data_IF_045534355768
#
_entry.id   IF_045534355768
#
_cell.length_a   1.000
_cell.length_b   1.000
_cell.length_c   1.000
_cell.angle_alpha   90.00
_cell.angle_beta   90.00
_cell.angle_gamma   90.00
#
_symmetry.space_group_name_H-M   'P 1'
#
loop_
_entity.id
_entity.type
_entity.pdbx_description
1 polymer ?
#
# COMPACT_ATOMS: atom_id res chain seq x y z
N UNK A 1 19.88 10.53 -25.27
CA UNK A 1 19.41 9.82 -24.72
C UNK A 1 20.77 9.92 -23.42
N UNK A 2 20.77 10.74 -22.06
CA UNK A 2 21.64 10.60 -21.07
C UNK A 2 20.78 10.05 -20.02
N UNK A 3 21.30 9.57 -19.50
CA UNK A 3 20.58 9.13 -17.93
C UNK A 3 21.44 7.77 -17.14
N UNK A 4 20.66 8.29 -15.80
CA UNK A 4 21.13 6.89 -14.84
C UNK A 4 20.94 5.74 -15.33
N UNK A 5 21.41 4.69 -15.04
CA UNK A 5 20.66 3.16 -14.91
C UNK A 5 19.47 3.04 -14.32
N UNK A 6 19.40 3.71 -12.96
CA UNK A 6 18.05 3.63 -12.28
C UNK A 6 16.90 4.28 -13.30
N UNK A 7 17.06 5.59 -14.17
CA UNK A 7 16.16 5.95 -14.71
C UNK A 7 15.72 5.60 -15.81
N UNK A 8 16.21 4.52 -16.30
CA UNK A 8 16.69 3.47 -17.90
C UNK A 8 15.46 3.09 -17.00
N UNK A 9 15.78 2.49 -16.06
CA UNK A 9 15.03 1.02 -15.29
C UNK A 9 13.55 1.49 -14.88
N UNK A 10 13.39 2.75 -14.17
CA UNK A 10 12.30 3.17 -14.02
C UNK A 10 11.39 3.89 -15.21
N UNK A 11 11.98 4.33 -16.28
CA UNK A 11 11.02 4.35 -17.58
C UNK A 11 10.45 3.22 -18.37
N UNK A 12 11.87 1.99 -18.25
CA UNK A 12 11.04 1.19 -18.85
C UNK A 12 10.19 0.03 -18.09
N UNK A 13 9.71 0.24 -16.39
CA UNK A 13 8.82 -0.31 -15.75
C UNK A 13 7.45 1.00 -16.46
N UNK A 14 7.63 1.61 -15.76
CA UNK A 14 6.56 2.72 -15.71
C UNK A 14 5.65 2.22 -17.18
N UNK A 15 6.88 2.35 -18.47
CA UNK A 15 6.34 1.81 -19.88
C UNK A 15 5.41 0.62 -19.74
N UNK A 16 5.88 -0.41 -19.23
CA UNK A 16 5.77 -1.81 -18.92
C UNK A 16 4.25 -1.96 -17.99
N UNK A 17 4.17 -1.19 -17.29
CA UNK A 17 2.92 -0.37 -16.52
C UNK A 17 1.94 -0.25 -17.10
N UNK A 18 1.94 1.10 -18.13
CA UNK A 18 1.32 1.74 -18.51
C UNK A 18 0.38 0.77 -20.09
N UNK A 19 1.34 0.12 -20.41
CA UNK A 19 0.84 -1.09 -21.33
C UNK A 19 0.20 -2.71 -20.96
N UNK A 20 0.37 -2.76 -19.72
CA UNK A 20 -0.22 -3.61 -19.08
C UNK A 20 -1.58 -3.24 -18.77
N UNK A 21 -1.79 -1.80 -18.31
CA UNK A 21 -3.60 -2.00 -18.31
C UNK A 21 -4.09 -1.34 -19.33
N UNK A 22 -3.57 -1.06 -20.43
CA UNK A 22 -4.35 -1.01 -21.34
C UNK A 22 -4.43 -2.51 -22.09
N UNK A 23 -3.91 -3.40 -22.05
CA UNK A 23 -3.85 -4.82 -22.20
C UNK A 23 -5.01 -5.67 -21.64
N UNK A 24 -5.06 -5.62 -20.41
CA UNK A 24 -6.26 -5.90 -20.06
C UNK A 24 -7.94 -5.57 -20.21
N UNK A 25 -7.43 -4.19 -20.74
CA UNK A 25 -8.60 -3.32 -20.96
C UNK A 25 -9.68 -3.91 -22.37
N UNK A 26 -8.63 -4.50 -23.33
CA UNK A 26 -8.65 -4.64 -24.86
C UNK A 26 -9.02 -5.99 -25.13
N UNK A 27 -8.13 -6.87 -24.01
CA UNK A 27 -8.34 -8.45 -24.80
C UNK A 27 -7.47 -8.66 -25.90
N UNK A 28 -6.56 -8.20 -26.03
CA UNK A 28 -5.76 -8.11 -27.59
C UNK A 28 -4.23 -8.47 -26.72
N UNK A 29 -3.42 -9.18 -27.14
CA UNK A 29 -2.34 -9.37 -27.25
C UNK A 29 -1.57 -8.60 -28.38
N UNK A 30 -1.21 -7.37 -28.10
CA UNK A 30 -0.28 -6.69 -28.99
C UNK A 30 1.20 -6.71 -28.34
N UNK A 31 1.87 -6.95 -29.51
CA UNK A 31 3.10 -7.53 -30.03
C UNK A 31 4.05 -6.76 -28.69
N UNK A 32 5.07 -7.17 -28.51
CA UNK A 32 6.02 -6.74 -27.49
C UNK A 32 7.07 -5.63 -28.27
N UNK A 33 6.81 -4.34 -27.73
CA UNK A 33 7.18 -3.19 -28.07
C UNK A 33 7.94 -2.72 -28.98
N UNK A 34 7.97 -1.58 -29.90
CA UNK A 34 8.30 -0.71 -30.35
C UNK A 34 9.40 0.24 -30.38
N UNK A 35 9.28 0.38 -29.16
CA UNK A 35 9.96 1.73 -28.11
C UNK A 35 11.32 1.08 -27.67
N UNK A 36 11.52 0.11 -27.11
CA UNK A 36 12.67 -0.85 -26.71
C UNK A 36 13.39 -1.14 -28.12
N UNK A 37 12.48 -1.59 -29.12
CA UNK A 37 13.41 -1.65 -30.35
C UNK A 37 14.26 -0.80 -31.13
N UNK A 38 14.15 0.26 -30.39
CA UNK A 38 14.62 1.53 -31.28
C UNK A 38 15.97 2.33 -30.92
N UNK A 39 16.61 1.95 -29.54
CA UNK A 39 17.98 2.16 -28.77
C UNK A 39 18.98 0.49 -29.58
N UNK A 40 19.62 1.18 -30.50
CA UNK A 40 20.67 -0.03 -30.74
C UNK A 40 21.72 -0.51 -30.15
N UNK A 41 22.11 1.05 -29.36
CA UNK A 41 23.45 0.65 -28.86
C UNK A 41 23.49 1.55 -27.95
N UNK A 42 23.92 1.63 -26.36
CA UNK A 42 24.75 1.58 -25.12
C UNK A 42 25.67 1.96 -24.87
N UNK A 43 26.27 3.18 -24.67
CA UNK A 43 27.69 3.26 -23.89
C UNK A 43 27.19 3.34 -22.68
N UNK A 44 27.96 2.45 -22.12
CA UNK A 44 27.66 2.40 -20.10
C UNK A 44 28.95 2.69 -19.35
N UNK A 45 28.92 3.77 -18.89
CA UNK A 45 30.50 4.33 -18.16
C UNK A 45 29.95 3.25 -16.29
N UNK A 46 31.40 3.07 -15.85
CA UNK A 46 31.37 2.80 -14.65
C UNK A 46 30.52 0.83 -14.95
N UNK A 47 30.54 0.26 -15.64
CA UNK A 47 29.77 -1.06 -15.98
C UNK A 47 29.65 -1.69 -14.64
N UNK A 48 31.15 -1.61 -14.00
CA UNK A 48 31.45 -2.73 -12.85
C UNK A 48 30.29 -2.17 -11.64
N UNK A 49 30.00 -0.52 -11.31
CA UNK A 49 28.99 -0.08 -10.16
C UNK A 49 27.53 -0.98 -10.55
N UNK A 50 27.28 -0.44 -11.99
CA UNK A 50 25.69 -0.82 -12.47
C UNK A 50 26.02 -2.61 -12.43
N UNK A 51 26.67 -3.32 -12.91
CA UNK A 51 26.34 -5.07 -13.21
C UNK A 51 26.92 -6.09 -11.53
N UNK A 52 27.78 -4.86 -11.13
CA UNK A 52 28.50 -6.19 -9.23
C UNK A 52 27.39 -5.32 -8.55
N UNK A 53 27.95 -3.92 -8.28
CA UNK A 53 27.28 -3.59 -6.61
C UNK A 53 26.25 -3.05 -7.02
N UNK A 54 25.47 -2.67 -7.73
CA UNK A 54 23.47 -2.55 -8.23
C UNK A 54 23.31 -3.41 -8.46
N UNK A 55 23.32 -4.50 -9.03
CA UNK A 55 23.12 -5.54 -9.88
C UNK A 55 21.44 -6.19 -8.93
N UNK A 56 21.89 -6.00 -7.94
CA UNK A 56 20.81 -6.94 -6.58
C UNK A 56 19.75 -5.64 -6.08
N UNK A 57 19.78 -4.50 -6.37
CA UNK A 57 19.09 -3.64 -5.69
C UNK A 57 17.67 -3.57 -6.43
N UNK A 58 16.55 -3.63 -6.17
CA UNK A 58 15.33 -3.83 -6.76
C UNK A 58 15.53 -2.74 -7.19
N UNK A 59 14.73 -2.11 -8.67
CA UNK A 59 13.82 -1.26 -8.50
C UNK A 59 12.54 -1.32 -8.38
N UNK A 60 11.90 -0.38 -7.41
CA UNK A 60 10.50 -0.85 -7.60
C UNK A 60 9.46 0.72 -7.88
N UNK A 61 8.73 0.12 -8.30
CA UNK A 61 8.18 1.08 -8.88
C UNK A 61 6.51 1.23 -7.95
N UNK A 62 6.34 2.18 -6.99
CA UNK A 62 4.94 2.08 -6.70
C UNK A 62 4.26 2.64 -7.39
N UNK A 63 3.14 2.31 -7.53
CA UNK A 63 2.25 2.70 -8.63
C UNK A 63 2.07 4.28 -7.52
N UNK A 64 1.44 5.57 -8.03
CA UNK A 64 0.41 6.28 -7.15
C UNK A 64 -0.52 5.47 -6.85
N UNK A 65 -1.07 5.96 -5.54
CA UNK A 65 -2.43 5.05 -5.70
C UNK A 65 -3.17 5.88 -6.46
N UNK A 66 -3.79 4.85 -7.37
CA UNK A 66 -5.06 4.68 -8.20
C UNK A 66 -5.91 5.13 -7.04
N UNK A 67 -7.48 5.57 -7.40
CA UNK A 67 -8.11 5.61 -6.55
C UNK A 67 -8.55 4.10 -6.21
N UNK A 68 -8.68 3.50 -4.85
CA UNK A 68 -9.01 2.44 -4.73
C UNK A 68 -10.06 2.09 -4.87
N UNK A 69 -9.92 0.73 -5.80
CA UNK A 69 -11.28 0.08 -6.09
C UNK A 69 -12.27 0.30 -4.84
N UNK A 70 -13.69 0.50 -5.16
CA UNK A 70 -14.70 0.35 -4.52
C UNK A 70 -14.77 -0.50 -3.39
N UNK A 71 -14.06 -1.08 -3.81
CA UNK A 71 -14.39 -2.71 -3.04
C UNK A 71 -13.47 -3.14 -1.67
N UNK A 72 -12.34 -2.19 -2.41
CA UNK A 72 -10.96 -2.50 -1.39
C UNK A 72 -11.28 -1.04 -0.73
N UNK A 73 -11.67 0.00 -0.82
CA UNK A 73 -12.51 1.38 0.15
C UNK A 73 -13.76 0.45 1.27
N UNK A 74 -14.45 -0.23 0.55
CA UNK A 74 -15.56 -1.02 1.37
C UNK A 74 -14.50 -1.84 2.80
N UNK A 75 -13.66 -2.77 2.23
CA UNK A 75 -12.95 -3.48 3.16
C UNK A 75 -12.48 -2.57 4.24
N UNK A 76 -11.82 -1.46 4.22
CA UNK A 76 -11.10 -0.88 5.32
C UNK A 76 -11.81 0.21 6.20
N UNK A 77 -13.26 0.68 5.21
CA UNK A 77 -14.00 1.18 6.15
C UNK A 77 -14.64 0.20 6.73
N UNK A 78 -15.06 -1.21 6.51
CA UNK A 78 -15.63 -1.98 7.27
C UNK A 78 -14.58 -2.55 8.49
N UNK A 79 -13.52 -2.54 8.17
CA UNK A 79 -12.46 -3.07 9.15
C UNK A 79 -12.28 -1.90 10.21
N UNK A 80 -12.54 -0.52 10.09
CA UNK A 80 -12.69 0.81 10.70
C UNK A 80 -13.81 0.36 11.62
N UNK A 81 -14.70 0.75 10.84
CA UNK A 81 -15.80 0.65 11.82
C UNK A 81 -16.16 -1.03 13.06
N UNK A 82 -15.28 -1.74 12.33
CA UNK A 82 -15.20 -2.72 13.31
C UNK A 82 -14.55 -2.68 14.43
N UNK A 83 -13.07 -2.48 13.99
CA UNK A 83 -12.19 -1.88 14.94
C UNK A 83 -12.68 -1.20 16.59
N UNK A 84 -13.31 -0.33 16.42
CA UNK A 84 -14.12 0.31 17.42
C UNK A 84 -14.70 -0.20 18.65
N UNK A 85 -15.38 -1.21 17.88
CA UNK A 85 -16.39 -2.12 18.57
C UNK A 85 -15.47 -3.57 19.24
N UNK A 86 -13.98 -3.38 19.42
CA UNK A 86 -13.35 -4.95 19.94
C UNK A 86 -12.71 -4.37 20.78
N UNK A 87 -12.73 -5.38 21.89
CA UNK A 87 -12.32 -4.61 23.42
C UNK A 87 -10.94 -6.14 22.95
N UNK A 88 -9.46 -4.79 23.30
CA UNK A 88 -8.52 -6.06 23.68
C UNK A 88 -8.55 -6.30 24.85
N UNK A 89 -7.67 -7.19 24.76
CA UNK A 89 -7.54 -8.56 25.94
C UNK A 89 -8.34 -9.79 25.76
N UNK A 90 -9.46 -9.27 25.19
CA UNK A 90 -10.58 -10.45 24.88
C UNK A 90 -10.67 -10.67 23.37
N UNK A 91 -10.48 -9.61 22.27
CA UNK A 91 -10.88 -10.34 21.07
C UNK A 91 -9.54 -9.90 19.72
N UNK A 92 -8.80 -9.18 21.04
CA UNK A 92 -7.01 -8.84 19.78
C UNK A 92 -5.78 -8.51 21.47
N UNK A 93 -5.30 -8.80 20.73
CA UNK A 93 -3.59 -8.54 21.64
C UNK A 93 -3.20 -7.80 21.04
N UNK A 94 -2.24 -6.62 21.59
CA UNK A 94 -1.94 -5.74 20.68
C UNK A 94 -0.39 -5.96 21.66
N UNK A 95 0.92 -5.96 21.24
CA UNK A 95 2.10 -6.28 21.41
C UNK A 95 2.63 -5.42 21.08
N UNK A 96 3.72 -4.34 21.81
CA UNK A 96 4.56 -3.11 21.74
C UNK A 96 5.93 -3.51 20.91
N UNK A 97 6.53 -4.52 21.97
CA UNK A 97 7.26 -5.27 21.57
C UNK A 97 7.88 -5.83 19.92
N UNK A 98 6.83 -6.48 19.49
CA UNK A 98 6.32 -6.95 17.89
C UNK A 98 6.34 -5.80 17.66
N UNK A 99 5.49 -5.09 17.80
CA UNK A 99 4.72 -3.62 17.11
C UNK A 99 3.48 -4.83 16.21
N UNK A 100 3.01 -5.39 16.76
CA UNK A 100 1.79 -6.20 15.71
C UNK A 100 0.36 -6.43 16.90
N UNK A 101 -0.64 -6.35 16.15
CA UNK A 101 -1.71 -7.03 16.72
C UNK A 101 -1.86 -8.32 16.13
N UNK A 102 -2.87 -8.94 17.41
CA UNK A 102 -2.95 -10.71 16.88
C UNK A 102 -4.90 -10.81 17.09
N UNK A 103 -5.51 -10.91 16.49
CA UNK A 103 -6.73 -11.55 16.61
C UNK A 103 -6.78 -12.88 17.47
N UNK A 104 -7.12 -12.91 18.73
CA UNK A 104 -7.74 -14.14 19.55
C UNK A 104 -9.07 -15.10 19.12
N UNK A 105 -8.80 -16.03 19.46
CA UNK A 105 -10.00 -16.99 19.14
C UNK A 105 -11.58 -16.22 18.96
N UNK A 106 -12.08 -15.42 20.20
CA UNK A 106 -12.61 -14.58 20.23
C UNK A 106 -13.08 -13.33 19.05
N UNK A 107 -12.00 -13.02 18.72
CA UNK A 107 -12.36 -11.85 17.40
C UNK A 107 -12.17 -12.47 16.51
N UNK A 108 -11.89 -13.00 15.92
CA UNK A 108 -11.57 -14.42 14.98
C UNK A 108 -13.35 -14.89 14.79
N UNK A 109 -13.78 -15.27 15.88
CA UNK A 109 -15.42 -15.68 15.81
C UNK A 109 -16.07 -14.45 15.51
N UNK A 110 -15.87 -13.40 16.10
CA UNK A 110 -16.69 -12.22 15.65
C UNK A 110 -16.54 -11.40 14.36
N UNK A 111 -15.61 -11.77 13.70
CA UNK A 111 -15.28 -11.53 11.93
C UNK A 111 -16.06 -12.49 11.43
N UNK A 112 -15.86 -13.76 11.59
CA UNK A 112 -16.63 -14.27 10.75
C UNK A 112 -18.42 -14.51 10.91
N UNK A 113 -18.97 -14.03 12.30
CA UNK A 113 -20.36 -13.83 12.59
C UNK A 113 -20.15 -12.40 11.71
N UNK A 114 -19.58 -11.28 11.55
CA UNK A 114 -19.51 -10.76 10.66
C UNK A 114 -20.23 -10.78 9.64
N UNK A 115 -19.05 -11.50 8.61
CA UNK A 115 -19.15 -11.84 7.22
C UNK A 115 -20.20 -12.70 6.70
N UNK A 116 -20.72 -13.58 7.97
CA UNK A 116 -22.02 -14.27 7.79
C UNK A 116 -23.17 -13.08 7.61
N UNK A 117 -23.29 -12.03 8.19
CA UNK A 117 -24.63 -11.26 8.79
C UNK A 117 -24.63 -10.39 7.35
N UNK A 118 -24.02 -10.88 6.13
CA UNK A 118 -24.11 -9.51 5.22
C UNK A 118 -23.16 -8.26 5.76
N UNK A 119 -22.91 -7.99 6.96
CA UNK A 119 -21.83 -6.58 7.38
C UNK A 119 -20.81 -6.80 7.47
N UNK A 120 -19.95 -7.63 6.01
CA UNK A 120 -18.63 -7.33 5.70
C UNK A 120 -18.77 -7.37 4.35
N UNK A 121 -17.48 -7.05 3.56
CA UNK A 121 -17.68 -6.75 1.93
C UNK A 121 -17.34 -8.80 1.58
N UNK A 122 -17.46 -8.98 0.38
CA UNK A 122 -17.41 -10.27 -0.17
C UNK A 122 -15.76 -10.28 -0.46
N UNK A 123 -15.43 -10.58 0.48
CA UNK A 123 -13.55 -10.38 0.51
C UNK A 123 -13.40 -11.86 1.08
N UNK A 124 -12.23 -12.61 0.99
CA UNK A 124 -12.05 -13.33 1.56
C UNK A 124 -11.45 -13.68 2.81
N UNK A 125 -11.63 -14.61 3.97
CA UNK A 125 -11.73 -14.31 5.70
C UNK A 125 -10.34 -13.92 6.33
N UNK A 126 -9.48 -14.45 5.84
CA UNK A 126 -7.72 -14.39 5.68
C UNK A 126 -7.81 -12.68 5.76
N UNK A 127 -8.29 -12.01 4.80
CA UNK A 127 -8.05 -10.40 3.92
C UNK A 127 -8.76 -9.76 5.03
N UNK A 128 -10.13 -9.69 5.25
CA UNK A 128 -10.79 -9.69 6.39
C UNK A 128 -9.99 -9.82 7.58
N UNK A 129 -9.20 -10.77 8.55
CA UNK A 129 -8.58 -10.65 10.02
C UNK A 129 -7.06 -9.89 9.18
N UNK A 130 -6.88 -9.88 8.25
CA UNK A 130 -5.39 -9.38 7.92
C UNK A 130 -6.17 -7.35 8.21
N UNK A 131 -6.92 -6.98 7.75
CA UNK A 131 -7.29 -5.83 7.15
C UNK A 131 -7.55 -5.24 8.74
N UNK A 132 -8.57 -6.20 9.48
CA UNK A 132 -8.58 -5.94 10.48
C UNK A 132 -7.60 -5.81 11.41
N UNK A 133 -6.28 -6.35 11.71
CA UNK A 133 -5.46 -6.51 12.36
C UNK A 133 -4.65 -4.99 12.34
N UNK A 134 -4.33 -4.62 10.71
CA UNK A 134 -3.91 -3.54 10.20
C UNK A 134 -4.95 -2.11 10.77
N UNK A 135 -6.39 -2.33 11.02
CA UNK A 135 -6.94 -1.13 11.47
C UNK A 135 -6.68 -0.91 12.88
N UNK A 136 -6.51 -1.80 14.27
CA UNK A 136 -6.20 -1.87 14.78
C UNK A 136 -4.79 -1.46 15.04
N UNK A 137 -3.89 -2.11 14.99
CA UNK A 137 -2.57 -1.66 14.65
C UNK A 137 -2.04 -0.19 14.60
N UNK A 138 -3.02 0.67 13.61
CA UNK A 138 -2.96 1.83 12.90
C UNK A 138 -3.94 3.30 14.27
N UNK A 139 -4.48 2.47 15.06
CA UNK A 139 -4.98 2.78 16.25
C UNK A 139 -3.60 3.00 17.35
N UNK A 140 -3.65 1.90 17.24
CA UNK A 140 -2.10 2.03 18.79
C UNK A 140 -0.85 2.43 18.17
N UNK A 141 -0.65 2.68 17.25
CA UNK A 141 0.85 3.02 16.33
C UNK A 141 1.05 4.56 16.21
N UNK A 142 -0.11 4.89 14.94
CA UNK A 142 -0.14 5.72 14.25
C UNK A 142 -1.08 7.04 15.00
N UNK A 143 -0.32 7.78 15.60
CA UNK A 143 -1.25 8.90 16.35
C UNK A 143 -0.95 10.40 15.47
N UNK A 144 -2.45 11.18 15.12
CA UNK A 144 -2.10 12.30 14.20
C UNK A 144 -1.76 13.04 15.36
N UNK A 145 -1.20 14.03 14.52
CA UNK A 145 -0.01 14.92 15.03
C UNK A 145 0.82 14.68 15.38
N UNK A 146 1.28 13.59 15.33
CA UNK A 146 2.71 12.70 15.98
C UNK A 146 3.23 12.02 14.73
N UNK A 147 2.87 11.21 14.14
CA UNK A 147 3.20 10.16 13.35
C UNK A 147 2.68 10.86 11.80
N UNK A 148 1.89 11.35 11.88
CA UNK A 148 1.31 11.91 10.38
C UNK A 148 0.19 13.15 10.84
N UNK A 149 0.07 14.23 9.57
CA UNK A 149 -0.64 15.33 9.55
C UNK A 149 -1.60 15.24 8.48
N UNK A 150 -3.25 15.64 8.19
CA UNK A 150 -4.11 15.59 7.67
C UNK A 150 -4.02 17.63 7.08
N UNK A 151 -3.33 17.08 5.62
CA UNK A 151 -3.27 18.40 4.42
C UNK A 151 -4.05 18.07 3.61
N UNK A 152 -4.83 19.39 3.09
CA UNK A 152 -5.69 19.28 1.94
C UNK A 152 -6.27 17.75 1.26
N UNK A 153 -7.33 17.40 2.45
CA UNK A 153 -7.72 15.95 2.73
C UNK A 153 -6.72 14.75 2.09
N UNK A 154 -5.36 15.25 2.05
CA UNK A 154 -4.57 13.91 2.02
C UNK A 154 -3.29 13.87 3.23
N UNK A 155 -2.96 12.54 3.87
CA UNK A 155 -2.11 11.99 4.92
C UNK A 155 -0.41 12.55 4.22
N UNK A 156 -0.36 13.14 4.91
CA UNK A 156 1.34 13.80 5.16
C UNK A 156 1.96 13.32 6.14
N UNK A 157 2.87 12.42 6.34
CA UNK A 157 3.88 11.48 6.96
C UNK A 157 4.85 12.90 7.83
N UNK A 158 4.79 12.57 9.39
CA UNK A 158 5.58 13.37 9.84
C UNK A 158 6.92 12.29 9.81
N UNK A 159 8.02 12.96 9.95
CA UNK A 159 9.27 11.76 10.58
C UNK A 159 9.85 12.09 11.72
N UNK A 160 9.19 11.20 12.37
CA UNK A 160 9.48 11.55 14.18
C UNK A 160 11.21 11.86 14.48
N UNK A 161 12.56 11.62 13.59
CA UNK A 161 13.21 11.91 14.29
C UNK A 161 13.44 13.78 14.00
N UNK A 162 13.26 14.26 13.16
CA UNK A 162 13.37 15.41 12.38
C UNK A 162 12.34 16.68 12.20
N UNK A 163 10.65 15.64 12.48
CA UNK A 163 9.66 16.49 12.56
C UNK A 163 9.24 17.23 11.74
N UNK A 164 9.73 16.75 9.88
CA UNK A 164 10.00 16.98 9.30
C UNK A 164 8.80 16.64 8.16
N UNK A 165 8.07 17.36 7.53
CA UNK A 165 6.56 16.45 6.72
C UNK A 165 7.26 16.15 5.42
N UNK A 166 7.32 14.92 5.22
CA UNK A 166 7.76 14.20 4.32
C UNK A 166 6.18 13.69 2.89
N UNK A 167 6.40 15.00 2.32
CA UNK A 167 5.26 14.62 1.15
C UNK A 167 5.94 13.34 -0.08
N UNK A 168 4.60 13.13 -0.24
CA UNK A 168 4.79 11.92 -0.98
C UNK A 168 5.11 10.51 -0.70
N UNK A 169 5.42 10.66 0.38
CA UNK A 169 5.79 9.14 0.87
C UNK A 169 4.45 8.43 1.35
N UNK A 170 4.37 7.22 1.21
CA UNK A 170 3.16 6.96 1.85
C UNK A 170 3.34 5.45 2.58
N UNK A 171 3.44 4.93 3.29
CA UNK A 171 3.36 3.41 4.04
C UNK A 171 2.67 2.41 3.15
N UNK A 172 3.69 1.56 3.13
CA UNK A 172 3.49 0.09 2.77
C UNK A 172 2.52 -0.62 3.49
N UNK A 173 1.76 -1.84 2.87
CA UNK A 173 1.20 -2.86 3.44
C UNK A 173 0.37 -2.64 3.89
N UNK A 174 -0.66 -1.47 3.06
CA UNK A 174 -2.26 -1.44 3.82
C UNK A 174 -2.10 -0.37 4.90
N UNK A 175 -0.96 0.41 5.55
CA UNK A 175 -0.96 1.14 6.58
C UNK A 175 -1.89 2.57 6.42
N UNK A 176 -1.31 2.68 5.43
CA UNK A 176 -1.61 4.04 4.92
C UNK A 176 -3.36 4.31 4.06
N UNK A 177 -3.69 3.32 3.70
CA UNK A 177 -5.15 3.22 3.45
C UNK A 177 -5.96 3.33 5.02
N UNK A 178 -5.57 2.76 5.38
CA UNK A 178 -6.25 1.82 7.18
C UNK A 178 -6.02 3.35 7.55
N UNK A 179 -5.06 4.56 7.53
CA UNK A 179 -4.88 5.44 7.92
C UNK A 179 -5.78 6.68 7.70
N UNK A 180 -5.80 6.71 6.69
CA UNK A 180 -6.92 7.39 5.53
C UNK A 180 -8.50 6.88 6.01
N UNK A 181 -8.77 5.63 6.67
CA UNK A 181 -10.04 5.15 6.50
C UNK A 181 -10.46 6.00 8.33
N UNK A 182 -9.24 5.83 9.15
CA UNK A 182 -9.74 5.92 10.71
C UNK A 182 -9.88 7.41 9.86
N UNK A 183 -9.16 8.47 9.39
CA UNK A 183 -9.58 9.44 9.37
C UNK A 183 -10.75 10.23 8.52
N UNK A 184 -11.41 9.22 8.01
CA UNK A 184 -12.59 9.39 6.80
C UNK A 184 -12.37 10.20 5.19
N UNK A 185 -11.15 10.05 5.27
CA UNK A 185 -10.53 10.75 3.82
C UNK A 185 -10.35 9.35 2.48
N UNK A 186 -10.55 8.13 2.76
CA UNK A 186 -11.27 6.95 1.81
C UNK A 186 -11.89 7.07 0.53
N UNK A 187 -12.68 8.59 0.99
CA UNK A 187 -13.56 8.80 0.02
C UNK A 187 -13.29 9.94 -1.34
N UNK A 188 -12.16 10.69 -0.60
CA UNK A 188 -11.91 12.11 -1.25
C UNK A 188 -10.87 12.13 -2.01
N UNK A 189 -9.99 10.94 -1.78
CA UNK A 189 -8.73 11.07 -2.80
C UNK A 189 -8.99 10.08 -3.90
#
# INVERSE_FOLDING_TARGET
>A
TYGTAKEFGFDFLRHRLEHRDREEWQGKLSKPNQVAAKRRFALVDEADALLIDEARTPLVVSGMPGKCPDEVTRVYAWAESLSHQMTEHEEYQWSEAENAVQLTTAGRRRVRASHHSNGAPDTPLLDLYFHLEIALLVHHRYLRDRHYVVRDEEIVIVDEFTGRLSEGRCWRGGIHQAIQAKDCLLYTS
#
